data_IF_236925991145
#
_entry.id   IF_236925991145
#
_cell.length_a   1.000
_cell.length_b   1.000
_cell.length_c   1.000
_cell.angle_alpha   90.00
_cell.angle_beta   90.00
_cell.angle_gamma   90.00
#
_symmetry.space_group_name_H-M   'P 1'
#
loop_
_entity.id
_entity.type
_entity.pdbx_description
1 polymer ?
#
# COMPACT_ATOMS: atom_id res chain seq x y z
N UNK A 1 49.55 1.15 -21.05
CA UNK A 1 49.82 0.83 -19.83
C UNK A 1 48.46 2.16 -18.76
N UNK A 2 47.37 1.90 -18.63
CA UNK A 2 46.24 2.86 -18.54
C UNK A 2 45.89 2.70 -16.79
N UNK A 3 46.68 3.38 -16.50
CA UNK A 3 46.63 3.22 -14.61
C UNK A 3 45.31 3.54 -13.62
N UNK A 4 44.01 3.98 -14.72
CA UNK A 4 42.96 3.95 -14.00
C UNK A 4 42.07 2.91 -14.25
N UNK A 5 42.14 1.91 -14.98
CA UNK A 5 40.90 1.10 -14.55
C UNK A 5 41.39 -0.02 -13.77
N UNK A 6 42.82 -0.27 -12.77
CA UNK A 6 42.74 -1.39 -11.64
C UNK A 6 42.64 0.01 -10.44
N UNK A 7 41.27 0.36 -10.19
CA UNK A 7 41.16 1.54 -8.85
C UNK A 7 39.61 1.15 -8.68
N UNK A 8 38.92 0.69 -9.97
CA UNK A 8 37.46 0.65 -9.61
C UNK A 8 37.04 -0.85 -9.15
N UNK A 9 38.13 -1.40 -9.25
CA UNK A 9 38.06 -3.14 -8.34
C UNK A 9 38.47 -3.13 -7.23
N UNK A 10 38.51 -1.99 -6.42
CA UNK A 10 39.07 -1.84 -4.95
C UNK A 10 38.26 -1.69 -3.99
N UNK A 11 37.06 -0.84 -5.01
CA UNK A 11 35.77 -0.45 -4.03
C UNK A 11 34.25 -1.14 -3.47
N UNK A 12 34.26 -2.42 -4.20
CA UNK A 12 33.32 -3.52 -4.08
C UNK A 12 34.06 -4.79 -3.72
N UNK A 13 34.28 -4.92 -1.98
CA UNK A 13 33.46 -5.87 -1.20
C UNK A 13 33.15 -5.09 0.25
N UNK A 14 32.50 -3.94 0.24
CA UNK A 14 31.70 -3.98 1.45
C UNK A 14 29.85 -3.55 1.60
N UNK A 15 29.35 -3.88 0.33
CA UNK A 15 27.46 -4.77 0.33
C UNK A 15 27.43 -5.98 0.38
N UNK A 16 28.79 -7.00 0.49
CA UNK A 16 27.56 -8.56 0.66
C UNK A 16 28.53 -9.06 2.59
N UNK A 17 28.73 -8.16 3.11
CA UNK A 17 29.16 -8.88 4.67
C UNK A 17 28.34 -7.93 5.32
N UNK A 18 26.98 -8.31 6.23
CA UNK A 18 26.54 -8.07 7.50
C UNK A 18 27.42 -8.46 8.07
N UNK A 19 28.25 -8.61 8.33
CA UNK A 19 28.86 -8.53 9.92
C UNK A 19 28.28 -8.26 10.69
N UNK A 20 27.90 -9.52 11.87
CA UNK A 20 27.30 -9.23 13.20
C UNK A 20 27.83 -8.52 14.03
N UNK A 21 27.48 -7.56 14.12
CA UNK A 21 28.52 -7.43 15.90
C UNK A 21 27.30 -8.59 16.78
N UNK A 22 27.88 -9.26 17.59
CA UNK A 22 27.35 -10.50 18.98
C UNK A 22 27.56 -9.26 19.85
N UNK A 23 26.64 -8.36 19.96
CA UNK A 23 26.02 -8.35 21.60
C UNK A 23 25.60 -9.38 22.19
N UNK A 24 26.22 -9.86 22.88
CA UNK A 24 25.90 -10.96 23.91
C UNK A 24 24.96 -10.31 24.50
N UNK A 25 23.67 -9.96 24.44
CA UNK A 25 22.46 -9.92 25.10
C UNK A 25 22.28 -10.76 25.49
N UNK A 26 22.23 -11.69 26.88
CA UNK A 26 21.18 -12.74 27.06
C UNK A 26 19.85 -12.47 26.91
N UNK A 27 19.66 -12.47 25.16
CA UNK A 27 18.15 -12.34 24.93
C UNK A 27 17.34 -13.22 25.02
N UNK A 28 16.21 -13.46 26.17
CA UNK A 28 15.24 -14.34 25.87
C UNK A 28 14.64 -14.40 24.68
N UNK A 29 15.12 -15.64 24.21
CA UNK A 29 14.51 -15.87 22.98
C UNK A 29 12.54 -15.88 22.42
N UNK A 30 12.27 -14.58 21.79
CA UNK A 30 11.30 -14.94 21.10
C UNK A 30 10.37 -16.37 21.04
N UNK A 31 9.08 -16.84 21.73
CA UNK A 31 8.68 -17.86 21.06
C UNK A 31 8.17 -17.19 20.13
N UNK A 32 7.96 -17.83 19.19
CA UNK A 32 8.10 -17.77 17.25
C UNK A 32 7.27 -19.04 17.47
N UNK A 33 5.68 -18.53 17.01
CA UNK A 33 4.78 -19.70 15.53
C UNK A 33 4.67 -19.26 14.14
N UNK A 34 4.74 -20.24 13.65
CA UNK A 34 4.68 -20.29 12.17
C UNK A 34 3.61 -20.98 11.60
N UNK A 35 3.44 -20.11 10.01
CA UNK A 35 2.88 -21.00 9.09
C UNK A 35 3.11 -21.54 7.94
N UNK A 36 3.65 -22.33 7.26
CA UNK A 36 4.07 -22.81 6.10
C UNK A 36 3.08 -21.85 4.98
N UNK A 37 4.30 -21.40 4.15
CA UNK A 37 3.21 -20.41 3.56
C UNK A 37 3.24 -21.71 2.05
N UNK A 38 2.29 -22.04 1.38
CA UNK A 38 2.24 -22.69 0.16
C UNK A 38 2.45 -21.69 -1.51
N UNK A 39 3.08 -22.12 -2.57
CA UNK A 39 2.95 -20.97 -3.44
C UNK A 39 2.51 -20.05 -4.27
N UNK A 40 0.43 -20.63 -3.61
CA UNK A 40 -0.17 -19.58 -4.24
C UNK A 40 -0.54 -18.38 -2.65
N UNK A 41 0.27 -18.40 -1.52
CA UNK A 41 0.14 -17.46 -0.58
C UNK A 41 1.15 -16.67 -0.80
N UNK A 42 2.25 -16.83 -1.72
CA UNK A 42 3.47 -15.83 -1.67
C UNK A 42 2.91 -14.17 -2.87
N UNK A 43 1.38 -14.06 -2.81
CA UNK A 43 1.08 -13.45 -3.40
C UNK A 43 -0.11 -12.63 -2.61
N UNK A 44 -0.16 -13.46 -1.39
CA UNK A 44 -1.13 -13.02 -0.40
C UNK A 44 -0.85 -12.40 0.68
N UNK A 45 -1.67 -11.10 1.40
CA UNK A 45 -1.43 -10.88 2.70
C UNK A 45 -1.25 -11.64 3.62
N UNK A 46 -0.74 -12.72 4.09
CA UNK A 46 -1.35 -13.62 4.67
C UNK A 46 0.29 -13.20 5.83
N UNK A 47 -0.34 -13.41 7.17
CA UNK A 47 0.16 -13.40 8.43
C UNK A 47 0.86 -14.26 8.79
N UNK A 48 2.06 -15.19 8.36
CA UNK A 48 3.04 -16.07 8.34
C UNK A 48 3.72 -16.52 9.61
N UNK A 49 3.74 -15.03 10.32
CA UNK A 49 4.79 -15.86 11.67
C UNK A 49 4.76 -14.79 12.52
N UNK A 50 4.36 -15.15 13.75
CA UNK A 50 4.14 -14.36 14.98
C UNK A 50 4.58 -14.67 16.22
N UNK A 51 5.37 -13.80 16.11
CA UNK A 51 6.50 -13.76 17.84
C UNK A 51 5.96 -13.10 18.57
N UNK A 52 5.98 -13.86 19.78
CA UNK A 52 5.92 -13.49 21.42
C UNK A 52 7.08 -13.40 21.91
N UNK A 53 7.11 -11.93 22.34
CA UNK A 53 8.15 -11.89 23.68
C UNK A 53 8.17 -11.65 24.92
N UNK A 54 9.19 -12.02 25.82
CA UNK A 54 8.53 -12.58 27.49
C UNK A 54 8.37 -10.79 28.22
N UNK A 55 8.61 -9.66 27.18
CA UNK A 55 8.18 -8.08 27.86
C UNK A 55 7.05 -7.73 27.52
N UNK A 56 6.05 -9.23 27.16
CA UNK A 56 4.54 -8.39 26.63
C UNK A 56 4.30 -7.54 25.42
N UNK A 57 5.24 -7.54 24.81
CA UNK A 57 5.18 -7.18 23.20
C UNK A 57 5.15 -8.81 21.96
N UNK A 58 4.52 -7.86 21.31
CA UNK A 58 4.18 -9.11 19.96
C UNK A 58 4.44 -8.32 18.30
N UNK A 59 5.10 -8.83 17.43
CA UNK A 59 5.30 -9.16 15.95
C UNK A 59 4.37 -10.01 15.18
N UNK A 60 3.83 -9.68 14.47
CA UNK A 60 3.10 -10.45 13.33
C UNK A 60 3.85 -9.55 12.37
N UNK A 61 4.27 -10.82 11.55
CA UNK A 61 5.04 -10.79 10.08
C UNK A 61 4.28 -11.61 9.23
N UNK A 62 4.69 -10.60 7.65
CA UNK A 62 4.16 -11.22 6.27
C UNK A 62 5.61 -10.80 5.39
N UNK A 63 6.15 -11.80 5.47
CA UNK A 63 7.53 -11.57 4.51
C UNK A 63 7.48 -12.46 3.00
N UNK A 64 6.74 -12.38 1.91
CA UNK A 64 6.41 -13.31 1.40
C UNK A 64 8.12 -13.23 0.72
N UNK A 65 8.46 -14.60 0.04
CA UNK A 65 9.94 -15.11 -0.81
C UNK A 65 10.20 -13.90 -2.44
N UNK A 66 8.93 -13.12 -2.47
CA UNK A 66 8.83 -12.53 -3.90
C UNK A 66 9.83 -11.44 -3.70
N UNK A 67 9.46 -10.07 -2.69
CA UNK A 67 10.11 -8.94 -2.51
C UNK A 67 10.35 -8.49 -1.08
N UNK A 68 11.62 -7.99 -0.41
CA UNK A 68 11.21 -7.08 1.03
C UNK A 68 10.44 -6.24 0.85
N UNK A 69 10.15 -5.19 -0.31
CA UNK A 69 9.22 -4.08 -0.65
C UNK A 69 8.12 -4.29 -0.04
N UNK A 70 7.61 -5.68 -0.49
CA UNK A 70 6.39 -6.62 0.05
C UNK A 70 6.19 -6.82 1.93
N UNK A 71 7.26 -6.56 2.34
CA UNK A 71 7.22 -7.48 3.81
C UNK A 71 6.32 -5.91 4.54
N UNK A 72 5.15 -6.79 5.57
CA UNK A 72 4.59 -6.20 6.63
C UNK A 72 5.11 -6.61 7.92
N UNK A 73 5.17 -5.64 8.68
CA UNK A 73 5.31 -6.24 10.28
C UNK A 73 4.47 -5.18 11.07
N UNK A 74 3.86 -5.77 11.95
CA UNK A 74 2.96 -5.35 12.76
C UNK A 74 3.26 -5.42 14.19
N UNK A 75 3.52 -4.46 15.14
CA UNK A 75 4.10 -4.85 16.37
C UNK A 75 2.56 -3.99 17.37
N UNK A 76 3.04 -4.85 18.43
CA UNK A 76 2.17 -3.81 19.61
C UNK A 76 2.15 -5.34 20.83
N UNK A 77 1.38 -4.99 21.83
CA UNK A 77 1.23 -5.74 23.23
C UNK A 77 0.56 -6.76 22.92
N UNK A 78 0.57 -7.82 23.76
CA UNK A 78 -0.26 -9.27 24.30
C UNK A 78 -0.18 -9.10 25.98
N UNK A 79 -1.47 -10.02 25.87
CA UNK A 79 -1.84 -10.07 27.51
C UNK A 79 -2.52 -11.24 27.22
N UNK A 80 -2.55 -12.67 28.43
CA UNK A 80 -3.03 -13.92 28.40
C UNK A 80 -3.90 -13.65 29.67
N UNK A 81 -5.03 -14.15 29.01
CA UNK A 81 -6.23 -14.55 29.90
C UNK A 81 -6.55 -16.38 29.78
N UNK A 82 -5.90 -17.01 30.89
CA UNK A 82 -6.43 -18.54 30.69
C UNK A 82 -5.74 -18.81 29.42
N UNK A 83 -6.13 -19.92 28.69
CA UNK A 83 -5.86 -20.07 27.54
C UNK A 83 -6.07 -19.02 26.01
N UNK A 84 -6.23 -18.07 26.59
CA UNK A 84 -6.74 -17.32 25.53
C UNK A 84 -5.67 -15.82 25.55
N UNK A 85 -4.88 -15.53 24.68
CA UNK A 85 -3.66 -14.50 24.28
C UNK A 85 -4.67 -13.42 23.64
N UNK A 86 -4.40 -12.19 23.74
CA UNK A 86 -4.90 -10.87 23.27
C UNK A 86 -3.82 -10.31 23.08
N UNK A 87 -3.50 -10.50 21.62
CA UNK A 87 -2.95 -9.23 20.67
C UNK A 87 -3.61 -7.95 20.51
N UNK A 88 -3.02 -6.73 20.76
CA UNK A 88 -3.40 -5.89 20.67
C UNK A 88 -2.72 -4.92 19.94
N UNK A 89 -2.80 -3.63 19.17
CA UNK A 89 -1.85 -3.40 18.24
C UNK A 89 -2.60 -2.03 17.82
N UNK A 90 -2.03 -0.71 17.03
CA UNK A 90 -2.61 0.48 16.44
C UNK A 90 -1.84 0.92 15.57
N UNK A 91 -2.99 1.25 14.32
CA UNK A 91 -2.52 1.68 12.98
C UNK A 91 -2.89 3.23 13.16
N UNK A 92 -2.26 3.64 12.31
CA UNK A 92 -2.69 5.17 12.24
C UNK A 92 -3.62 4.75 10.06
N UNK A 93 -4.75 4.92 9.96
CA UNK A 93 -5.44 5.43 9.17
C UNK A 93 -5.80 6.96 8.75
N UNK A 94 -5.36 7.19 7.23
CA UNK A 94 -4.99 8.05 6.85
C UNK A 94 -5.94 8.43 5.65
N UNK A 95 -6.66 9.14 5.64
CA UNK A 95 -7.50 9.99 4.22
C UNK A 95 -7.14 10.09 3.29
N UNK A 96 -7.16 9.63 2.02
CA UNK A 96 -6.88 10.13 0.69
C UNK A 96 -6.27 11.55 0.60
N UNK A 97 -5.53 11.69 0.02
CA UNK A 97 -5.34 13.16 -0.64
C UNK A 97 -6.29 13.49 -1.39
N UNK A 98 -6.84 12.77 -2.34
CA UNK A 98 -7.42 12.93 -3.70
C UNK A 98 -8.99 11.95 -3.82
N UNK A 99 -10.27 12.64 -3.87
CA UNK A 99 -11.06 11.74 -3.72
C UNK A 99 -11.23 11.63 -5.51
N UNK A 100 -12.06 10.32 -6.05
CA UNK A 100 -12.61 10.73 -7.11
C UNK A 100 -14.42 10.28 -7.02
N UNK A 101 -14.82 10.73 -7.53
CA UNK A 101 -16.33 10.17 -7.91
C UNK A 101 -16.54 10.43 -10.14
N UNK A 102 -17.31 9.99 -10.41
CA UNK A 102 -17.52 9.24 -11.78
C UNK A 102 -17.97 9.09 -12.67
N UNK A 103 -18.43 9.47 -13.70
CA UNK A 103 -19.72 8.90 -14.95
C UNK A 103 -19.49 8.53 -15.83
N UNK A 104 -20.30 7.86 -16.60
CA UNK A 104 -20.10 7.72 -17.94
C UNK A 104 -20.89 8.65 -19.08
N UNK A 105 -20.51 9.32 -19.54
CA UNK A 105 -21.37 10.35 -20.86
C UNK A 105 -21.35 9.77 -21.66
N UNK A 106 -22.21 9.01 -22.15
CA UNK A 106 -22.49 8.53 -23.52
C UNK A 106 -22.28 9.45 -24.86
N UNK A 107 -21.68 8.98 -25.84
CA UNK A 107 -21.23 9.65 -27.04
C UNK A 107 -20.15 10.85 -26.64
N UNK A 108 -19.82 11.27 -25.66
CA UNK A 108 -18.83 12.09 -25.13
C UNK A 108 -17.05 11.02 -26.00
N UNK A 109 -16.45 12.46 -26.34
CA UNK A 109 -15.25 12.10 -27.35
C UNK A 109 -13.72 12.61 -26.39
N UNK A 110 -14.29 12.82 -25.41
CA UNK A 110 -12.64 13.50 -24.40
C UNK A 110 -12.88 13.11 -22.84
N UNK A 111 -12.03 12.64 -21.88
CA UNK A 111 -11.91 13.04 -20.64
C UNK A 111 -12.17 13.96 -20.00
N UNK A 112 -13.40 14.04 -19.17
CA UNK A 112 -13.58 15.50 -18.66
C UNK A 112 -13.28 14.98 -17.49
N UNK A 113 -12.22 16.41 -17.00
CA UNK A 113 -11.65 16.35 -15.09
C UNK A 113 -12.44 17.37 -15.11
N UNK A 114 -12.95 17.79 -13.56
CA UNK A 114 -13.25 18.38 -12.95
C UNK A 114 -12.36 18.94 -11.32
N UNK A 115 -11.49 19.23 -11.26
CA UNK A 115 -10.98 19.23 -9.90
C UNK A 115 -11.19 20.52 -8.98
N UNK A 116 -11.58 19.91 -8.06
CA UNK A 116 -12.35 20.85 -6.87
C UNK A 116 -10.88 20.82 -5.35
N UNK A 117 -11.19 21.39 -4.77
CA UNK A 117 -10.90 21.46 -3.25
C UNK A 117 -11.63 21.39 -2.05
N UNK A 118 -11.64 20.66 -1.53
CA UNK A 118 -12.74 20.17 0.06
C UNK A 118 -14.24 20.44 -0.50
N UNK A 119 -14.63 19.90 -2.20
CA UNK A 119 -15.61 20.31 -2.32
C UNK A 119 -16.19 21.59 -2.61
N UNK A 120 -15.68 22.32 -2.39
CA UNK A 120 -16.13 23.74 -2.17
C UNK A 120 -15.34 24.65 -3.56
N UNK A 121 -13.92 24.72 -3.55
CA UNK A 121 -13.03 25.41 -4.08
C UNK A 121 -12.78 25.19 -5.70
N UNK A 122 -12.69 25.89 -6.34
CA UNK A 122 -12.48 25.45 -7.46
C UNK A 122 -10.59 25.70 -7.44
N UNK A 123 -10.22 24.47 -8.53
CA UNK A 123 -8.34 24.39 -8.43
C UNK A 123 -8.70 25.30 -10.22
N UNK A 124 -8.42 26.10 -10.19
CA UNK A 124 -8.29 26.65 -11.15
C UNK A 124 -7.34 27.55 -11.35
N UNK A 125 -6.90 27.33 -13.39
CA UNK A 125 -5.31 27.75 -13.64
C UNK A 125 -4.17 27.26 -13.06
N UNK A 126 -4.27 26.20 -12.59
CA UNK A 126 -2.99 25.42 -11.61
C UNK A 126 -2.97 24.11 -12.57
N UNK A 127 -1.47 23.80 -12.06
CA UNK A 127 -0.97 23.30 -13.00
C UNK A 127 -1.51 21.49 -12.32
N UNK A 128 -1.59 20.41 -13.02
CA UNK A 128 -2.06 18.80 -13.03
C UNK A 128 -0.92 17.91 -13.88
N UNK A 129 -0.25 17.26 -12.90
CA UNK A 129 0.36 16.22 -13.39
C UNK A 129 -0.77 14.91 -14.22
N UNK A 130 -1.08 14.27 -15.07
CA UNK A 130 -1.88 13.30 -15.38
C UNK A 130 -1.32 12.44 -15.86
N UNK A 131 -0.58 11.19 -15.65
CA UNK A 131 -0.44 10.00 -15.86
C UNK A 131 -1.32 9.17 -16.83
N UNK A 132 -1.55 8.51 -17.91
CA UNK A 132 -1.83 7.53 -18.48
C UNK A 132 -1.09 6.45 -18.55
N UNK A 133 -2.07 5.69 -17.78
CA UNK A 133 -1.59 4.06 -16.93
C UNK A 133 -1.81 2.98 -18.35
N UNK A 134 -1.34 2.08 -18.27
CA UNK A 134 -2.16 1.29 -19.57
C UNK A 134 -2.01 -0.12 -19.42
N UNK A 135 -2.47 -1.32 -20.01
CA UNK A 135 -2.54 -2.33 -19.41
C UNK A 135 -1.31 -2.96 -19.05
N UNK A 136 -1.05 -3.81 -17.74
CA UNK A 136 0.18 -4.67 -17.35
C UNK A 136 0.48 -5.56 -18.59
N UNK A 137 0.00 -6.15 -19.24
CA UNK A 137 0.07 -7.08 -19.81
C UNK A 137 0.56 -6.54 -21.52
N UNK A 138 0.35 -5.19 -21.86
CA UNK A 138 0.84 -4.41 -22.75
C UNK A 138 2.16 -4.04 -23.08
N UNK A 139 2.31 -4.20 -22.34
CA UNK A 139 3.75 -3.58 -21.68
C UNK A 139 4.44 -1.93 -22.27
N UNK A 140 3.33 -1.34 -22.84
CA UNK A 140 3.43 -0.03 -22.90
C UNK A 140 3.68 1.06 -21.71
N UNK A 141 4.57 1.72 -21.97
CA UNK A 141 4.96 2.53 -20.76
C UNK A 141 4.34 3.52 -20.97
N UNK A 142 3.80 3.97 -19.09
CA UNK A 142 3.21 4.89 -18.67
C UNK A 142 3.48 6.47 -19.19
N UNK A 143 2.27 6.89 -20.05
CA UNK A 143 2.95 8.64 -20.51
C UNK A 143 2.08 9.84 -19.76
N UNK A 144 3.20 10.50 -19.52
CA UNK A 144 2.47 11.82 -18.37
C UNK A 144 2.95 12.68 -18.57
N UNK A 145 1.76 13.55 -18.91
CA UNK A 145 1.68 14.99 -19.38
C UNK A 145 1.26 15.65 -18.48
N UNK A 146 1.91 17.32 -18.20
CA UNK A 146 1.50 18.17 -17.82
C UNK A 146 0.29 19.07 -18.19
N UNK A 147 -0.64 19.02 -17.64
CA UNK A 147 -1.90 20.05 -17.96
C UNK A 147 -2.47 20.71 -17.02
N UNK A 148 -2.99 22.31 -17.47
CA UNK A 148 -3.16 23.40 -17.02
C UNK A 148 -4.85 23.65 -16.52
N UNK A 149 -5.47 23.62 -15.63
CA UNK A 149 -7.00 23.77 -15.18
C UNK A 149 -7.54 25.02 -16.00
N UNK A 150 -8.63 25.41 -16.28
CA UNK A 150 -9.04 25.88 -17.09
C UNK A 150 -9.64 27.08 -15.99
N UNK A 151 -10.27 28.17 -15.93
CA UNK A 151 -10.88 28.95 -14.94
C UNK A 151 -12.28 28.36 -14.05
N UNK A 152 -12.50 27.40 -14.62
CA UNK A 152 -13.33 26.39 -13.97
C UNK A 152 -13.04 25.32 -13.21
N UNK A 153 -11.66 25.08 -13.21
CA UNK A 153 -10.93 23.88 -12.52
C UNK A 153 -11.27 22.93 -13.64
N UNK A 154 -11.51 22.49 -14.66
CA UNK A 154 -11.60 21.43 -15.87
C UNK A 154 -10.43 21.53 -16.54
N UNK A 155 -10.28 20.24 -16.81
CA UNK A 155 -9.27 19.56 -18.19
C UNK A 155 -10.15 19.03 -18.89
N UNK A 156 -9.90 18.94 -20.07
CA UNK A 156 -11.04 17.99 -21.35
C UNK A 156 -9.32 17.44 -21.86
N UNK A 157 -9.36 16.43 -21.94
CA UNK A 157 -8.51 15.04 -23.00
C UNK A 157 -9.05 14.52 -23.95
N UNK A 158 -9.05 15.33 -25.57
CA UNK A 158 -9.22 14.17 -26.56
C UNK A 158 -8.75 13.12 -26.27
N UNK A 159 -9.97 11.85 -26.90
CA UNK A 159 -9.31 10.33 -26.94
C UNK A 159 -8.46 10.58 -28.35
N UNK A 160 -8.37 11.26 -29.10
CA UNK A 160 -6.96 11.36 -30.14
C UNK A 160 -6.02 11.85 -29.61
N UNK A 161 -5.91 12.35 -28.48
CA UNK A 161 -4.56 12.52 -27.71
C UNK A 161 -3.72 11.17 -27.46
N UNK A 162 -4.62 10.51 -26.60
CA UNK A 162 -4.28 9.47 -26.08
C UNK A 162 -4.48 7.82 -26.94
N UNK A 163 -2.70 7.96 -27.10
CA UNK A 163 -1.93 6.93 -27.56
C UNK A 163 -2.46 5.76 -26.76
N UNK A 164 -2.83 4.88 -28.00
CA UNK A 164 -3.08 2.91 -27.39
C UNK A 164 -4.31 3.28 -26.35
N UNK A 165 -5.42 4.18 -26.31
CA UNK A 165 -6.70 4.26 -26.04
C UNK A 165 -6.93 3.07 -25.58
N UNK A 166 -7.56 2.10 -26.27
CA UNK A 166 -8.04 0.76 -26.13
C UNK A 166 -7.30 -0.27 -25.08
N UNK A 167 -5.52 0.53 -24.40
CA UNK A 167 -4.81 -0.16 -23.54
C UNK A 167 -5.41 0.71 -22.21
N UNK A 168 -5.93 1.76 -22.10
CA UNK A 168 -5.36 2.87 -21.40
C UNK A 168 -6.60 1.98 -19.92
N UNK A 169 -5.90 2.09 -18.96
CA UNK A 169 -6.28 0.99 -17.75
C UNK A 169 -6.76 1.81 -16.32
N UNK A 170 -5.73 3.38 -16.37
CA UNK A 170 -6.05 3.80 -15.07
C UNK A 170 -5.26 5.25 -15.55
N UNK A 171 -5.80 5.73 -14.63
CA UNK A 171 -4.98 7.81 -14.29
C UNK A 171 -4.29 7.94 -13.07
N UNK A 172 -2.67 8.05 -13.27
CA UNK A 172 -2.69 9.05 -12.00
C UNK A 172 -2.18 10.28 -11.67
N UNK A 173 -2.99 10.92 -10.98
CA UNK A 173 -3.23 12.39 -10.76
C UNK A 173 -2.16 12.71 -9.73
N UNK A 174 -1.19 13.31 -9.92
CA UNK A 174 -0.52 14.51 -9.37
C UNK A 174 -0.44 16.15 -8.94
N UNK A 175 -0.83 16.53 -7.93
CA UNK A 175 -0.86 18.30 -8.29
C UNK A 175 -0.19 18.58 -7.13
N UNK A 176 0.12 20.19 -7.09
CA UNK A 176 0.76 20.46 -5.93
C UNK A 176 -0.17 21.26 -5.58
N UNK A 177 -0.37 21.50 -4.35
CA UNK A 177 -1.40 22.16 -3.14
C UNK A 177 -0.35 22.65 -2.24
N UNK A 178 0.09 24.31 -2.10
CA UNK A 178 0.00 24.95 -1.17
C UNK A 178 1.60 24.14 -1.02
N UNK A 179 2.69 23.52 -1.58
CA UNK A 179 3.76 23.26 -1.70
C UNK A 179 3.91 21.90 -1.52
N UNK A 180 2.66 21.01 -1.15
CA UNK A 180 2.39 19.65 -0.65
C UNK A 180 2.25 18.83 -2.21
N UNK A 181 2.78 18.40 -2.71
CA UNK A 181 2.62 17.24 -3.74
C UNK A 181 1.73 16.73 -3.06
N UNK A 182 0.20 16.26 -4.06
CA UNK A 182 -0.78 15.31 -3.52
C UNK A 182 -0.85 14.11 -4.77
N UNK A 183 -1.13 13.15 -4.49
CA UNK A 183 -1.46 12.42 -5.55
C UNK A 183 -2.33 11.38 -5.57
N UNK A 184 -2.86 10.16 -6.23
CA UNK A 184 -3.34 9.30 -6.23
C UNK A 184 -4.34 8.55 -7.44
N UNK A 185 -4.66 7.63 -7.71
CA UNK A 185 -4.76 6.62 -8.89
C UNK A 185 -6.37 6.61 -8.92
N UNK A 186 -6.80 6.65 -10.13
CA UNK A 186 -7.99 6.71 -10.84
C UNK A 186 -7.70 5.51 -11.42
N UNK A 187 -8.35 4.73 -10.88
CA UNK A 187 -8.70 3.02 -11.99
C UNK A 187 -10.21 2.53 -11.35
N UNK A 188 -10.36 1.29 -12.33
CA UNK A 188 -11.95 0.75 -11.83
C UNK A 188 -11.32 -0.71 -11.54
N UNK A 189 -10.10 -0.94 -11.64
CA UNK A 189 -9.43 -2.31 -10.99
C UNK A 189 -8.89 -1.78 -9.65
N UNK A 190 -9.19 -2.65 -8.68
CA UNK A 190 -8.79 -2.42 -7.18
C UNK A 190 -7.08 -3.02 -7.10
N UNK A 191 -6.75 -3.63 -7.79
CA UNK A 191 -5.36 -4.84 -7.60
C UNK A 191 -4.16 -4.64 -8.68
N UNK A 192 -4.66 -4.27 -9.97
CA UNK A 192 -3.74 -4.60 -10.66
C UNK A 192 -4.10 -3.89 -12.28
N UNK A 193 -2.98 -3.23 -12.90
CA UNK A 193 -3.85 -2.16 -13.84
C UNK A 193 -4.05 -3.56 -15.55
N UNK A 194 -4.95 -4.26 -14.98
CA UNK A 194 -5.50 -5.38 -16.52
C UNK A 194 -6.19 -4.75 -16.95
N UNK A 195 -6.95 -4.32 -18.07
CA UNK A 195 -7.54 -3.70 -18.52
C UNK A 195 -8.99 -4.88 -18.40
N UNK A 196 -10.08 -4.47 -18.10
CA UNK A 196 -11.23 -5.09 -17.64
C UNK A 196 -12.21 -4.45 -18.01
N UNK A 197 -12.86 -3.16 -18.23
CA UNK A 197 -13.82 -2.15 -18.70
C UNK A 197 -13.01 -0.93 -19.15
N UNK A 198 -14.23 -0.01 -19.73
CA UNK A 198 -13.61 0.88 -20.07
C UNK A 198 -13.59 2.20 -19.24
N UNK A 199 -12.61 3.00 -18.89
CA UNK A 199 -12.74 3.90 -17.54
C UNK A 199 -13.67 5.15 -18.38
N UNK A 200 -14.56 5.15 -16.89
CA UNK A 200 -15.50 6.58 -17.11
C UNK A 200 -14.62 7.64 -17.58
N UNK A 201 -15.48 8.57 -18.37
CA UNK A 201 -15.37 9.54 -18.97
C UNK A 201 -15.13 10.99 -18.62
N UNK A 202 -16.04 10.96 -16.97
CA UNK A 202 -16.28 12.39 -16.44
C UNK A 202 -15.86 12.07 -14.89
N UNK A 203 -15.07 12.61 -14.55
CA UNK A 203 -13.85 12.51 -13.55
C UNK A 203 -14.02 13.63 -12.72
N UNK A 204 -14.76 13.43 -11.31
CA UNK A 204 -14.74 14.67 -10.49
C UNK A 204 -13.33 14.44 -9.65
N UNK A 205 -12.78 15.38 -9.45
CA UNK A 205 -11.22 14.90 -8.57
C UNK A 205 -11.43 15.88 -7.30
N UNK A 206 -11.74 15.48 -6.15
CA UNK A 206 -11.86 16.07 -5.17
C UNK A 206 -10.65 15.90 -4.21
N UNK A 207 -10.19 17.34 -3.72
CA UNK A 207 -8.45 17.48 -3.54
C UNK A 207 -8.56 17.81 -2.04
N UNK A 208 -8.60 16.89 -1.16
CA UNK A 208 -8.21 16.80 0.30
C UNK A 208 -6.85 18.04 1.21
N UNK A 209 -7.38 18.90 1.10
CA UNK A 209 -6.50 20.25 1.79
C UNK A 209 -5.75 19.81 2.51
N UNK A 210 -6.54 19.13 3.88
CA UNK A 210 -5.94 18.40 5.07
C UNK A 210 -6.44 16.99 5.81
N UNK A 211 -5.91 15.96 4.96
CA UNK A 211 -6.13 14.91 5.12
C UNK A 211 -6.95 14.81 6.06
N UNK A 212 -7.83 14.01 7.25
CA UNK A 212 -7.83 13.50 8.15
C UNK A 212 -6.98 11.98 8.55
N UNK A 213 -7.16 11.98 9.85
CA UNK A 213 -5.93 10.56 10.44
C UNK A 213 -7.01 10.01 11.68
N UNK A 214 -6.88 9.13 11.67
CA UNK A 214 -7.59 8.43 12.83
C UNK A 214 -6.55 6.89 13.32
N UNK A 215 -6.35 7.17 14.63
CA UNK A 215 -5.40 6.23 15.39
C UNK A 215 -6.83 5.12 15.42
N UNK A 216 -6.59 4.00 14.75
CA UNK A 216 -7.36 2.66 15.18
C UNK A 216 -6.53 1.14 15.90
N UNK A 217 -7.04 1.27 17.01
CA UNK A 217 -6.76 -0.11 17.89
C UNK A 217 -7.73 -1.27 17.12
N UNK A 218 -6.74 -2.34 17.29
CA UNK A 218 -7.23 -3.30 16.79
C UNK A 218 -6.61 -4.65 18.07
N UNK A 219 -7.66 -5.48 18.24
CA UNK A 219 -7.42 -6.37 18.75
C UNK A 219 -7.66 -8.26 18.09
N UNK A 220 -6.59 -8.78 18.46
CA UNK A 220 -6.46 -10.35 17.88
C UNK A 220 -6.01 -11.29 18.93
N UNK A 221 -7.56 -12.25 18.81
CA UNK A 221 -7.62 -13.21 19.89
C UNK A 221 -7.04 -14.87 19.62
N UNK A 222 -6.28 -15.47 19.91
CA UNK A 222 -5.81 -16.39 19.79
C UNK A 222 -6.37 -17.22 20.83
N UNK A 223 -6.17 -18.57 20.66
CA UNK A 223 -6.23 -19.82 21.99
C UNK A 223 -4.62 -20.14 21.45
N UNK A 224 -3.66 -20.00 22.88
CA UNK A 224 -2.48 -20.72 22.93
C UNK A 224 -2.74 -22.08 23.75
N UNK A 225 -1.81 -23.25 22.93
CA UNK A 225 -1.37 -24.48 23.54
C UNK A 225 -0.12 -24.33 23.31
N UNK A 226 0.61 -25.23 23.80
CA UNK A 226 2.74 -25.05 24.32
C UNK A 226 3.16 -25.34 22.36
N UNK A 227 2.24 -26.04 21.94
CA UNK A 227 2.64 -26.39 20.37
C UNK A 227 2.16 -25.36 19.40
N UNK A 228 1.19 -24.93 19.72
CA UNK A 228 -0.28 -24.51 18.28
C UNK A 228 -0.61 -23.33 18.79
N UNK A 229 -0.99 -22.31 18.03
CA UNK A 229 -1.44 -21.04 18.13
C UNK A 229 -2.25 -20.66 17.15
N UNK A 230 -3.86 -20.61 17.73
CA UNK A 230 -5.01 -20.45 16.96
C UNK A 230 -5.58 -19.33 16.91
N UNK A 231 -5.84 -18.85 15.92
CA UNK A 231 -6.59 -17.59 15.73
C UNK A 231 -8.03 -17.81 15.89
N UNK A 232 -7.86 -16.47 16.48
CA UNK A 232 -10.16 -17.08 16.89
C UNK A 232 -10.66 -15.72 16.25
N UNK A 233 -10.53 -14.80 16.48
CA UNK A 233 -10.41 -13.19 15.78
C UNK A 233 -9.88 -12.07 15.53
N UNK A 234 -9.78 -11.44 14.72
CA UNK A 234 -9.55 -10.40 14.74
C UNK A 234 -10.46 -8.93 14.24
N UNK A 235 -10.13 -7.90 15.12
CA UNK A 235 -11.15 -7.00 14.64
C UNK A 235 -10.69 -5.56 15.19
N UNK A 236 -10.74 -4.79 14.47
CA UNK A 236 -10.40 -3.27 14.71
C UNK A 236 -11.77 -2.50 15.49
N UNK A 237 -11.49 -1.39 16.11
CA UNK A 237 -12.49 -0.04 16.02
C UNK A 237 -13.07 0.10 15.10
N UNK A 238 -14.54 0.61 15.25
CA UNK A 238 -15.09 1.54 14.08
C UNK A 238 -14.37 2.88 13.61
N UNK A 239 -14.27 2.88 12.66
CA UNK A 239 -13.64 4.29 11.86
C UNK A 239 -14.69 4.47 11.00
N UNK A 240 -14.24 6.38 10.52
CA UNK A 240 -15.14 6.97 9.96
C UNK A 240 -14.12 7.02 8.52
N UNK A 241 -13.22 6.41 8.52
CA UNK A 241 -12.41 6.82 7.30
C UNK A 241 -12.60 4.89 6.89
N UNK A 242 -12.65 5.27 5.89
CA UNK A 242 -12.31 3.63 4.80
C UNK A 242 -10.98 2.92 4.96
N UNK A 243 -10.87 2.17 5.41
CA UNK A 243 -9.72 1.52 5.63
C UNK A 243 -9.33 0.18 4.37
N UNK A 244 -8.74 0.73 3.36
CA UNK A 244 -8.32 -0.19 2.06
C UNK A 244 -6.62 -0.79 2.21
N UNK A 245 -6.25 -0.81 2.84
CA UNK A 245 -4.95 -1.31 2.89
C UNK A 245 -4.37 -2.07 5.01
N UNK A 246 -4.99 -1.88 5.70
CA UNK A 246 -4.38 -2.84 6.61
C UNK A 246 -5.48 -3.68 7.08
N UNK A 247 -5.90 -4.62 6.72
CA UNK A 247 -6.71 -5.53 7.09
C UNK A 247 -5.31 -6.87 7.39
N UNK A 248 -5.13 -7.16 8.64
CA UNK A 248 -4.93 -8.42 8.60
C UNK A 248 -5.18 -9.40 8.22
N UNK A 249 -4.71 -10.43 7.49
CA UNK A 249 -5.27 -12.09 7.49
C UNK A 249 -4.13 -12.94 7.69
N UNK A 250 -4.80 -13.56 8.25
CA UNK A 250 -4.34 -14.98 9.58
C UNK A 250 -4.26 -16.32 9.16
N UNK A 251 -3.76 -17.36 9.09
CA UNK A 251 -4.24 -18.63 8.73
C UNK A 251 -4.99 -19.17 10.57
N UNK A 252 -6.00 -20.27 9.77
CA UNK A 252 -6.49 -20.57 11.41
C UNK A 252 -5.13 -21.24 12.51
N UNK A 253 -4.42 -21.58 12.04
CA UNK A 253 -3.29 -21.94 12.98
C UNK A 253 -2.24 -21.97 12.66
N UNK A 254 -1.24 -21.22 13.67
CA UNK A 254 0.51 -21.82 13.40
C UNK A 254 0.95 -22.76 14.42
N UNK A 255 2.11 -23.28 14.47
CA UNK A 255 2.68 -24.08 14.63
C UNK A 255 3.98 -23.76 15.88
N UNK A 256 4.30 -23.99 16.88
CA UNK A 256 5.68 -23.22 17.38
C UNK A 256 7.13 -23.66 16.81
N UNK A 257 7.86 -22.86 16.45
CA UNK A 257 9.16 -23.39 15.87
C UNK A 257 10.12 -23.22 16.80
N UNK A 258 11.02 -23.85 17.03
CA UNK A 258 12.19 -24.00 17.43
C UNK A 258 13.71 -24.02 16.75
N UNK A 259 14.23 -22.67 16.45
CA UNK A 259 15.73 -22.54 16.09
C UNK A 259 16.77 -22.47 16.47
#
# INVERSE_FOLDING_TARGET
MNKFLQIILILLPNLLFCQIKTFNLIEKEDIIYEKELSDTDRYQTLIHQINISENSTFEFRHTPYVSCLTWKEYKGTWKQKRDTIIFTDFYVLEESDIKFEHSTLKENKFYDFTFVIDSQKKYSNESVEISFVYDLDSKIKNKQNTFITDSNGNIQIPFSEIENLDKLTAFRIQINLNGEKKWNHFTTNNFVNVKKEELPNKIDVNIISKPSKETIKRETKAILSNENLRIISSRSEKSKLSNYSNRLNFSNNYKRTYY
#
